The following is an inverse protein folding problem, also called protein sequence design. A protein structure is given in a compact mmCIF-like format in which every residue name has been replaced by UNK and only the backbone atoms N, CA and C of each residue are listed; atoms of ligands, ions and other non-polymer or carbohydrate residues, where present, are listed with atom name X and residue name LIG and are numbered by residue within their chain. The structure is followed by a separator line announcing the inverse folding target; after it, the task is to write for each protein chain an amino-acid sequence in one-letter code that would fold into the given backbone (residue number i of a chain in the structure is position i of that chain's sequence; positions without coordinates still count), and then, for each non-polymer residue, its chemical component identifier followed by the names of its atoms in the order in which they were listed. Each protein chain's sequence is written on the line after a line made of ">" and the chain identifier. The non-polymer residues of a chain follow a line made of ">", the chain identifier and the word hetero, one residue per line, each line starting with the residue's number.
data_IF_695284749978
#
_entry.id   IF_695284749978
#
_cell.length_a   1.000
_cell.length_b   1.000
_cell.length_c   1.000
_cell.angle_alpha   90.00
_cell.angle_beta   90.00
_cell.angle_gamma   90.00
#
_symmetry.space_group_name_H-M   'P 1'
#
loop_
_entity.id
_entity.type
_entity.pdbx_description
1 polymer ?
#
# COMPACT_ATOMS: atom_id res chain seq x y z
N UNK A 1 19.07 27.59 20.76
CA UNK A 1 17.92 26.91 20.96
C UNK A 1 17.50 26.17 19.94
N UNK A 2 17.36 25.71 18.89
CA UNK A 2 16.88 25.30 17.73
C UNK A 2 15.71 24.58 18.55
N UNK A 3 14.41 24.64 17.32
CA UNK A 3 13.36 23.15 17.97
C UNK A 3 13.45 22.88 16.77
N UNK A 4 13.84 21.79 17.42
CA UNK A 4 14.06 20.65 16.44
C UNK A 4 11.91 20.45 16.10
N UNK A 5 12.16 20.72 14.94
CA UNK A 5 11.07 19.94 13.90
C UNK A 5 10.20 18.83 14.13
N UNK A 6 9.35 18.96 15.23
CA UNK A 6 8.69 17.79 15.45
C UNK A 6 7.33 16.97 14.10
N UNK A 7 7.85 16.75 13.69
CA UNK A 7 7.17 15.61 12.30
C UNK A 7 6.63 14.21 13.17
N UNK A 8 5.06 14.12 13.19
CA UNK A 8 4.60 12.99 13.32
C UNK A 8 4.01 12.26 12.60
N UNK A 9 4.75 10.89 12.27
CA UNK A 9 4.12 10.32 11.40
C UNK A 9 3.42 8.87 11.31
N UNK A 10 2.44 9.10 10.46
CA UNK A 10 1.37 7.67 10.85
C UNK A 10 0.85 7.01 9.35
N UNK A 11 0.90 6.17 9.43
CA UNK A 11 0.33 5.31 8.15
C UNK A 11 -0.63 4.35 8.28
N UNK A 12 -1.65 4.30 8.53
CA UNK A 12 -2.79 3.12 8.82
C UNK A 12 -3.53 2.21 7.35
N UNK A 13 -3.66 1.36 7.33
CA UNK A 13 -4.55 0.49 6.16
C UNK A 13 -6.10 0.37 6.28
N UNK A 14 -6.50 1.26 4.88
CA UNK A 14 -7.73 1.77 5.10
C UNK A 14 -9.09 0.47 5.77
N UNK A 15 -8.30 -0.78 5.23
CA UNK A 15 -9.00 -2.21 5.45
C UNK A 15 -8.17 -3.19 6.47
N UNK A 16 -8.04 -3.35 7.56
CA UNK A 16 -7.57 -4.57 8.09
C UNK A 16 -7.15 -5.73 6.97
N UNK A 17 -8.35 -6.31 6.29
CA UNK A 17 -7.95 -7.54 5.02
C UNK A 17 -8.12 -7.19 3.84
N UNK A 18 -7.41 -7.52 3.41
CA UNK A 18 -7.73 -7.27 1.56
C UNK A 18 -7.84 -8.72 1.08
N UNK A 19 -8.69 -8.77 0.00
CA UNK A 19 -8.86 -9.79 -0.99
C UNK A 19 -6.98 -9.62 -2.06
N UNK A 20 -6.71 -10.69 -2.07
CA UNK A 20 -5.08 -10.76 -3.28
C UNK A 20 -5.60 -9.95 -4.42
N UNK A 21 -4.78 -9.33 -5.26
CA UNK A 21 -4.91 -8.27 -6.29
C UNK A 21 -6.18 -6.90 -5.68
N UNK A 22 -6.80 -6.98 -5.06
CA UNK A 22 -7.54 -5.65 -4.63
C UNK A 22 -6.77 -4.37 -4.15
N UNK A 23 -7.28 -3.00 -4.77
CA UNK A 23 -6.61 -2.24 -4.16
C UNK A 23 -6.61 -1.86 -2.85
N UNK A 24 -5.08 -1.98 -2.54
CA UNK A 24 -4.78 -2.07 -0.74
C UNK A 24 -3.99 -0.07 -0.90
N UNK A 25 -5.22 0.24 -0.50
CA UNK A 25 -4.96 1.95 0.43
C UNK A 25 -4.87 1.60 1.59
N UNK A 26 -3.27 2.47 1.53
CA UNK A 26 -2.64 3.03 2.64
C UNK A 26 -3.08 4.44 2.97
N UNK A 27 -3.58 4.73 4.05
CA UNK A 27 -3.34 6.14 4.87
C UNK A 27 -2.18 7.06 5.23
N UNK A 28 -1.42 8.15 4.87
CA UNK A 28 -0.11 8.55 5.36
C UNK A 28 -0.97 9.37 5.95
N UNK A 29 -0.25 10.20 7.08
CA UNK A 29 -0.54 11.61 7.63
C UNK A 29 0.61 11.92 8.16
N UNK A 30 0.54 13.10 8.26
CA UNK A 30 1.84 14.25 8.53
C UNK A 30 1.49 14.78 9.22
N UNK A 31 1.49 14.99 10.19
CA UNK A 31 1.44 16.29 11.40
C UNK A 31 2.50 17.12 11.50
N UNK A 32 2.94 18.36 11.36
CA UNK A 32 3.80 19.00 11.57
C UNK A 32 3.91 20.09 12.83
N UNK A 33 4.26 19.46 14.17
CA UNK A 33 4.22 19.97 15.32
C UNK A 33 5.26 21.37 15.51
N UNK A 34 6.01 21.70 14.19
CA UNK A 34 6.89 22.84 14.98
C UNK A 34 5.88 24.26 14.03
N UNK A 35 6.86 25.00 14.52
CA UNK A 35 6.40 26.57 14.30
C UNK A 35 6.29 26.98 13.29
N UNK A 36 7.42 26.36 12.17
CA UNK A 36 7.34 26.84 10.34
C UNK A 36 6.52 25.70 9.72
N UNK A 37 6.50 26.08 8.27
CA UNK A 37 5.79 24.97 6.99
C UNK A 37 6.92 24.24 6.67
N UNK A 38 6.52 23.07 6.35
CA UNK A 38 7.80 22.17 6.20
C UNK A 38 7.05 21.52 4.13
N UNK A 39 8.07 21.63 3.66
CA UNK A 39 7.83 21.28 2.36
C UNK A 39 9.42 20.05 2.17
N UNK A 40 8.27 18.63 1.53
CA UNK A 40 8.78 17.29 1.56
C UNK A 40 8.77 17.45 0.18
N UNK A 41 9.86 17.16 -0.50
CA UNK A 41 10.09 17.18 -1.64
C UNK A 41 11.32 15.51 -1.68
N UNK A 42 11.09 15.07 -3.06
CA UNK A 42 12.31 14.71 -3.51
C UNK A 42 13.34 15.04 -3.67
N UNK A 43 14.69 14.70 -3.75
CA UNK A 43 16.09 14.99 -4.59
C UNK A 43 16.70 13.98 -5.62
N UNK A 44 17.18 14.20 -6.56
CA UNK A 44 17.63 13.65 -7.90
C UNK A 44 17.57 12.20 -7.48
N UNK A 45 18.17 11.47 -6.47
CA UNK A 45 18.61 10.02 -5.86
C UNK A 45 18.14 9.73 -4.94
N UNK A 46 16.73 10.62 -4.31
CA UNK A 46 16.10 10.29 -2.84
C UNK A 46 14.59 10.48 -2.39
N UNK A 47 13.81 9.55 -2.51
CA UNK A 47 12.26 9.89 -2.15
C UNK A 47 12.27 10.60 -0.84
N UNK A 48 11.29 12.10 -0.34
CA UNK A 48 11.09 12.00 0.57
C UNK A 48 10.39 10.76 1.15
N UNK A 49 9.90 10.37 0.76
CA UNK A 49 9.52 9.51 1.80
C UNK A 49 9.52 7.73 1.15
N UNK A 50 9.58 6.86 2.08
CA UNK A 50 9.82 5.90 1.88
C UNK A 50 8.92 5.02 2.33
N UNK A 51 8.30 3.93 1.84
CA UNK A 51 7.32 2.74 2.58
C UNK A 51 8.21 1.41 2.64
N UNK A 52 7.82 0.60 3.80
CA UNK A 52 8.78 -0.30 3.63
C UNK A 52 7.48 -1.39 4.24
N UNK A 53 7.40 -2.92 3.36
CA UNK A 53 6.43 -3.75 3.40
C UNK A 53 6.98 -4.61 3.97
N UNK A 54 6.81 -5.55 5.26
CA UNK A 54 7.04 -6.85 5.75
C UNK A 54 6.21 -8.23 5.65
N UNK A 55 6.18 -9.40 5.08
CA UNK A 55 5.71 -9.86 5.55
C UNK A 55 5.92 -10.80 6.31
N UNK A 56 5.09 -11.38 7.57
CA UNK A 56 4.90 -11.88 8.80
C UNK A 56 6.21 -13.15 8.90
N UNK A 57 6.25 -13.58 7.81
CA UNK A 57 6.97 -15.19 7.86
C UNK A 57 7.90 -14.67 6.65
N UNK A 58 7.73 -14.15 5.43
CA UNK A 58 9.08 -14.04 4.70
C UNK A 58 9.89 -13.20 4.67
N UNK A 59 9.69 -12.10 5.40
CA UNK A 59 10.10 -10.87 5.94
C UNK A 59 9.92 -9.98 4.99
N UNK A 60 11.33 -9.03 4.33
CA UNK A 60 10.76 -7.60 4.00
C UNK A 60 10.72 -8.04 2.71
N UNK A 61 9.18 -7.43 1.84
CA UNK A 61 9.11 -7.26 0.79
C UNK A 61 10.28 -6.56 -0.18
N UNK A 62 10.47 -6.51 -1.09
CA UNK A 62 11.01 -5.64 -2.45
C UNK A 62 10.35 -5.20 -2.86
N UNK A 63 10.39 -3.72 -2.93
CA UNK A 63 9.64 -2.44 -4.06
C UNK A 63 10.26 -3.01 -5.69
N UNK A 64 8.87 -3.43 -6.11
CA UNK A 64 9.27 -3.50 -7.66
C UNK A 64 9.47 -2.14 -8.47
N UNK A 65 9.92 -1.23 -8.17
CA UNK A 65 10.59 -0.10 -8.44
C UNK A 65 11.49 0.62 -7.67
N UNK A 66 13.03 0.87 -8.46
CA UNK A 66 14.40 1.08 -7.04
C UNK A 66 13.69 2.56 -6.67
N UNK A 67 12.67 3.49 -7.44
CA UNK A 67 12.57 5.07 -7.27
C UNK A 67 11.00 5.02 -7.24
N UNK A 68 10.04 4.99 -5.92
CA UNK A 68 8.98 5.74 -6.06
C UNK A 68 9.06 7.20 -5.64
N UNK A 69 9.17 8.09 -6.94
CA UNK A 69 8.96 9.63 -6.81
C UNK A 69 7.32 9.86 -6.38
N UNK A 70 7.13 10.28 -5.37
CA UNK A 70 6.29 10.62 -3.82
C UNK A 70 6.04 12.20 -4.94
N UNK A 71 4.68 12.60 -5.02
CA UNK A 71 4.85 13.98 -5.29
C UNK A 71 5.12 15.21 -3.94
N UNK A 72 5.51 15.68 -4.45
CA UNK A 72 5.83 17.34 -3.30
C UNK A 72 4.65 17.22 -2.28
N UNK A 73 4.92 16.95 -0.82
CA UNK A 73 4.46 17.76 0.07
C UNK A 73 4.36 19.00 0.81
N UNK A 74 3.50 19.72 1.13
CA UNK A 74 3.65 20.96 1.67
C UNK A 74 2.64 20.86 2.80
N UNK A 75 3.36 21.02 4.12
CA UNK A 75 2.56 20.51 5.76
C UNK A 75 2.93 21.77 6.58
N UNK A 76 2.07 22.81 6.37
CA UNK A 76 1.63 24.03 7.18
C UNK A 76 2.03 23.81 8.90
N UNK A 77 2.51 24.95 9.11
CA UNK A 77 2.78 25.13 10.85
C UNK A 77 1.62 24.33 11.65
N UNK A 78 1.40 23.39 12.66
CA UNK A 78 0.72 23.16 13.73
C UNK A 78 -0.58 22.17 12.54
N UNK A 79 -0.05 21.87 11.64
CA UNK A 79 -1.11 20.96 10.58
C UNK A 79 -0.99 19.75 10.17
N UNK A 80 -1.84 18.42 9.97
CA UNK A 80 -1.88 17.52 9.56
C UNK A 80 -1.92 17.64 8.29
N UNK A 81 -1.99 16.93 7.31
CA UNK A 81 -1.76 16.15 5.65
C UNK A 81 -1.76 15.21 5.82
N UNK A 82 -2.79 14.44 4.83
CA UNK A 82 -2.92 13.23 4.62
C UNK A 82 -2.68 13.14 3.15
N UNK A 83 -2.78 11.42 2.57
CA UNK A 83 -2.22 11.29 1.30
C UNK A 83 -3.35 9.58 1.42
N UNK A 84 -3.11 9.23 0.46
CA UNK A 84 -3.52 7.93 0.19
C UNK A 84 -2.62 7.63 -0.85
N UNK A 85 -2.78 6.18 -0.62
CA UNK A 85 -1.46 5.25 -1.04
C UNK A 85 -1.45 4.20 -1.84
N UNK A 86 -1.89 3.59 -2.74
CA UNK A 86 -1.70 1.85 -3.10
C UNK A 86 -0.71 1.44 -3.25
N UNK A 87 -0.65 0.33 -2.16
CA UNK A 87 0.76 -0.03 -2.50
C UNK A 87 0.90 -1.19 -3.57
N UNK A 88 0.17 -1.22 -4.37
CA UNK A 88 0.00 -2.32 -5.32
C UNK A 88 1.50 -2.16 -6.50
N UNK A 89 1.28 -0.56 -6.73
CA UNK A 89 2.15 0.47 -7.74
C UNK A 89 3.40 0.21 -7.15
N UNK A 90 3.90 -0.13 -6.15
CA UNK A 90 5.11 -0.59 -5.39
C UNK A 90 5.29 -1.82 -4.75
N UNK A 91 5.06 -2.50 -4.68
CA UNK A 91 5.05 -3.91 -3.93
C UNK A 91 4.04 -4.70 -4.70
N UNK A 92 4.93 -6.21 -5.24
CA UNK A 92 3.72 -7.71 -5.21
C UNK A 92 3.48 -7.88 -4.09
N UNK A 93 1.72 -7.65 -3.85
CA UNK A 93 1.53 -8.33 -2.79
C UNK A 93 0.45 -9.85 -2.93
N UNK A 94 0.73 -10.45 -3.81
CA UNK A 94 -0.21 -11.12 -4.27
C UNK A 94 0.01 -12.30 -3.61
N UNK A 95 1.23 -12.74 -2.54
CA UNK A 95 1.47 -13.59 -1.85
C UNK A 95 0.12 -13.45 -0.32
N UNK A 96 -0.63 -14.88 0.11
CA UNK A 96 -1.21 -14.59 1.35
C UNK A 96 -0.54 -14.50 2.84
N UNK A 97 -1.26 -13.28 3.56
CA UNK A 97 -0.41 -13.51 4.65
C UNK A 97 -0.51 -12.40 5.86
N UNK A 98 -0.16 -12.47 6.58
CA UNK A 98 -0.22 -11.04 7.21
C UNK A 98 1.02 -10.06 6.99
N UNK A 99 1.19 -8.95 6.80
CA UNK A 99 2.18 -7.68 6.37
C UNK A 99 2.20 -6.97 7.56
N UNK A 100 3.28 -5.96 7.74
CA UNK A 100 3.20 -4.90 8.09
C UNK A 100 4.01 -3.87 7.13
N UNK A 101 3.10 -2.27 7.73
CA UNK A 101 3.87 -1.33 6.68
C UNK A 101 4.22 -0.30 7.45
N UNK A 102 5.19 0.16 6.84
CA UNK A 102 5.52 1.31 8.38
C UNK A 102 5.80 2.68 6.96
N UNK A 103 5.83 3.74 7.56
CA UNK A 103 6.09 5.09 6.61
C UNK A 103 7.72 5.14 7.28
N UNK A 104 8.69 6.06 6.37
CA UNK A 104 9.85 7.13 6.82
C UNK A 104 9.88 8.56 6.02
N UNK A 105 9.56 9.20 6.89
CA UNK A 105 9.69 10.87 5.93
C UNK A 105 11.21 10.96 6.71
N UNK A 106 11.57 11.83 5.00
CA UNK A 106 13.05 12.31 4.62
C UNK A 106 12.85 13.88 4.86
N UNK A 107 13.52 15.04 6.21
CA UNK A 107 13.59 15.77 5.40
C UNK A 107 14.48 16.37 4.66
N UNK A 108 14.28 17.39 3.77
CA UNK A 108 14.96 17.77 2.60
C UNK A 108 16.20 18.53 3.81
N UNK A 109 17.63 18.19 3.42
CA UNK A 109 18.94 18.79 3.09
C UNK A 109 18.99 18.80 5.00
N UNK A 110 18.05 17.80 5.68
CA UNK A 110 18.45 17.59 7.01
C UNK A 110 19.13 16.06 7.22
N UNK A 111 19.61 15.44 7.82
CA UNK A 111 19.89 13.62 7.67
C UNK A 111 18.63 12.86 8.78
N UNK A 112 17.64 13.66 9.54
CA UNK A 112 16.38 13.67 9.95
C UNK A 112 15.39 12.70 9.50
N UNK A 113 15.24 11.38 9.88
CA UNK A 113 14.32 10.31 9.34
C UNK A 113 13.02 10.27 10.58
N UNK A 114 11.93 10.95 10.32
CA UNK A 114 10.75 10.24 10.90
C UNK A 114 10.09 8.75 10.56
N UNK A 115 10.32 7.92 11.53
CA UNK A 115 9.27 6.65 11.16
C UNK A 115 7.80 6.34 11.27
N UNK A 116 7.15 6.13 11.13
CA UNK A 116 5.93 6.11 11.95
C UNK A 116 6.22 4.52 12.74
N UNK A 117 4.92 4.13 13.62
CA UNK A 117 4.66 2.86 13.66
C UNK A 117 4.42 2.30 12.57
N UNK A 118 4.52 0.76 13.08
CA UNK A 118 4.44 -0.35 12.12
C UNK A 118 2.81 -0.83 12.13
N UNK A 119 2.24 -1.10 11.06
CA UNK A 119 0.74 -1.45 10.88
C UNK A 119 0.62 -2.48 10.27
N UNK A 120 -0.72 -3.18 10.82
CA UNK A 120 -0.82 -4.64 10.50
C UNK A 120 -2.17 -4.43 9.30
N UNK A 121 -1.46 -5.42 8.31
CA UNK A 121 -3.25 -5.43 7.56
C UNK A 121 -2.64 -7.09 7.12
N UNK A 122 -3.59 -7.99 6.30
CA UNK A 122 -3.55 -9.53 5.69
C UNK A 122 -3.84 -9.18 4.42
N UNK A 123 -3.47 -10.00 3.88
CA UNK A 123 -3.76 -10.56 2.32
C UNK A 123 -4.73 -11.93 2.38
N UNK A 124 -5.60 -12.06 1.97
CA UNK A 124 -6.28 -13.34 1.73
C UNK A 124 -6.38 -13.66 0.30
N UNK A 125 -6.76 -15.03 0.21
CA UNK A 125 -7.03 -15.64 -1.04
C UNK A 125 -8.61 -15.91 -0.67
N UNK A 126 -9.44 -15.33 -1.98
CA UNK A 126 -11.06 -15.54 -1.52
C UNK A 126 -11.88 -17.47 -1.86
N UNK A 127 -12.37 -17.58 -1.49
CA UNK A 127 -13.46 -18.94 -1.64
C UNK A 127 -13.84 -18.69 -2.68
N UNK A 128 -13.30 -19.25 -4.33
CA UNK A 128 -13.88 -19.10 -5.56
C UNK A 128 -15.69 -19.99 -5.50
N UNK A 129 -16.01 -19.21 -6.00
CA UNK A 129 -17.71 -19.72 -6.08
C UNK A 129 -17.64 -20.29 -7.37
N UNK A 130 -17.30 -18.95 -8.40
CA UNK A 130 -17.19 -19.22 -10.12
C UNK A 130 -16.14 -19.07 -10.53
N UNK A 131 -15.68 -19.92 -11.58
CA UNK A 131 -14.71 -18.68 -12.17
C UNK A 131 -14.58 -19.58 -13.84
N UNK A 132 -13.95 -19.09 -15.07
CA UNK A 132 -14.30 -19.52 -16.11
C UNK A 132 -12.87 -18.38 -16.52
N UNK A 133 -11.98 -19.22 -17.51
CA UNK A 133 -10.60 -18.53 -18.20
C UNK A 133 -11.25 -18.76 -19.84
N UNK A 134 -11.21 -17.46 -20.24
CA UNK A 134 -11.45 -16.69 -21.41
C UNK A 134 -10.19 -16.52 -22.29
N UNK A 135 -10.09 -16.66 -23.30
CA UNK A 135 -8.80 -16.08 -24.64
C UNK A 135 -8.75 -14.07 -24.29
N UNK A 136 -7.97 -13.75 -24.47
CA UNK A 136 -7.93 -12.26 -24.96
C UNK A 136 -7.69 -11.94 -25.93
N UNK A 137 -9.00 -11.80 -26.85
CA UNK A 137 -8.77 -11.40 -28.47
C UNK A 137 -7.74 -10.58 -28.57
N UNK A 138 -7.05 -10.94 -30.12
CA UNK A 138 -5.63 -10.48 -30.56
C UNK A 138 -4.46 -10.59 -29.54
N UNK A 139 -4.19 -11.30 -28.87
CA UNK A 139 -3.50 -12.04 -27.59
C UNK A 139 -3.45 -13.63 -27.50
N UNK A 140 -2.31 -14.23 -27.57
CA UNK A 140 -1.94 -15.30 -27.00
C UNK A 140 -2.36 -15.40 -25.40
N UNK A 141 -2.49 -14.53 -24.99
CA UNK A 141 -2.91 -14.55 -23.39
C UNK A 141 -4.51 -14.99 -23.10
N UNK A 142 -4.64 -15.58 -21.83
CA UNK A 142 -5.64 -15.87 -21.33
C UNK A 142 -6.30 -15.22 -19.82
N UNK A 143 -6.79 -15.17 -19.50
CA UNK A 143 -7.32 -14.64 -18.16
C UNK A 143 -8.57 -15.20 -17.49
N UNK A 144 -8.60 -15.84 -15.96
CA UNK A 144 -9.44 -16.41 -15.37
C UNK A 144 -10.25 -15.14 -14.72
N UNK A 145 -11.96 -15.48 -14.91
CA UNK A 145 -12.66 -14.03 -14.12
C UNK A 145 -12.96 -15.08 -12.92
N UNK A 146 -13.19 -14.66 -11.65
CA UNK A 146 -13.74 -15.67 -10.81
C UNK A 146 -14.73 -14.69 -9.99
N UNK A 147 -15.91 -15.25 -9.15
CA UNK A 147 -16.49 -14.74 -8.18
C UNK A 147 -16.45 -15.42 -6.98
N UNK A 148 -15.35 -14.87 -6.17
CA UNK A 148 -14.87 -15.44 -5.17
C UNK A 148 -15.53 -14.30 -3.72
N UNK A 149 -15.98 -14.95 -2.20
CA UNK A 149 -16.19 -14.65 -1.19
C UNK A 149 -14.89 -14.82 -0.27
N UNK A 150 -14.75 -14.08 0.80
CA UNK A 150 -14.41 -13.51 1.81
C UNK A 150 -14.62 -13.49 2.99
N UNK A 151 -14.81 -14.31 4.35
CA UNK A 151 -15.41 -13.70 5.86
C UNK A 151 -14.33 -12.60 6.28
N UNK A 152 -15.02 -11.60 6.45
CA UNK A 152 -14.07 -10.82 7.40
C UNK A 152 -14.97 -9.73 8.63
N UNK A 153 -14.49 -10.60 9.34
CA UNK A 153 -15.40 -10.29 11.03
C UNK A 153 -16.86 -10.79 10.75
N UNK A 154 -16.84 -12.44 10.23
CA UNK A 154 -18.25 -12.94 10.09
C UNK A 154 -19.18 -12.30 9.12
N UNK A 155 -18.70 -11.23 8.17
CA UNK A 155 -19.62 -10.66 7.69
C UNK A 155 -19.02 -11.33 5.91
N UNK A 156 -19.72 -11.90 5.24
CA UNK A 156 -18.99 -12.41 3.63
C UNK A 156 -19.20 -11.37 3.11
N UNK A 157 -18.32 -11.06 2.11
CA UNK A 157 -18.24 -10.18 1.45
C UNK A 157 -17.78 -10.46 -0.04
N UNK A 158 -18.17 -10.09 -1.69
CA UNK A 158 -18.50 -11.07 -2.61
C UNK A 158 -17.60 -10.09 -3.52
N UNK A 159 -16.73 -10.71 -4.51
CA UNK A 159 -15.75 -10.19 -5.20
C UNK A 159 -15.51 -10.20 -6.88
N UNK A 160 -15.19 -9.45 -7.69
CA UNK A 160 -14.95 -9.93 -8.67
C UNK A 160 -13.30 -10.28 -8.82
N UNK A 161 -12.72 -11.01 -9.34
CA UNK A 161 -11.56 -11.23 -9.27
C UNK A 161 -10.84 -11.59 -11.00
N UNK A 162 -9.69 -11.08 -10.73
CA UNK A 162 -9.23 -11.56 -12.38
C UNK A 162 -8.11 -12.13 -11.96
N UNK A 163 -7.07 -13.06 -12.72
CA UNK A 163 -6.10 -13.85 -12.19
C UNK A 163 -5.95 -14.17 -13.70
N UNK A 164 -4.42 -14.39 -13.49
CA UNK A 164 -3.63 -15.04 -14.46
C UNK A 164 -4.18 -16.57 -14.62
N UNK A 165 -4.05 -17.58 -15.43
CA UNK A 165 -4.99 -19.10 -15.44
C UNK A 165 -2.84 -20.09 -14.69
N UNK A 166 -2.58 -19.43 -15.46
CA UNK A 166 -1.07 -19.90 -15.08
C UNK A 166 -0.73 -20.24 -13.82
N UNK A 167 -0.75 -18.79 -13.55
CA UNK A 167 0.40 -18.49 -12.03
C UNK A 167 -0.42 -18.10 -11.07
N UNK A 168 -1.86 -18.54 -10.84
CA UNK A 168 -3.15 -17.77 -10.19
C UNK A 168 -3.02 -16.70 -9.46
N UNK A 169 -1.91 -15.79 -9.69
CA UNK A 169 -1.75 -14.66 -9.32
C UNK A 169 -2.90 -13.27 -9.70
N UNK A 170 -3.71 -12.75 -8.94
CA UNK A 170 -4.62 -11.96 -8.84
C UNK A 170 -4.11 -10.79 -9.79
N UNK A 171 -4.62 -10.01 -10.60
CA UNK A 171 -4.58 -8.72 -11.73
C UNK A 171 -5.27 -7.53 -10.57
N UNK A 172 -6.73 -7.96 -10.00
CA UNK A 172 -7.03 -7.34 -10.08
C UNK A 172 -8.32 -8.00 -9.19
N UNK A 173 -8.83 -7.10 -7.77
CA UNK A 173 -9.99 -7.82 -7.32
C UNK A 173 -10.87 -6.13 -6.91
N UNK A 174 -12.38 -6.48 -7.55
CA UNK A 174 -13.64 -5.32 -7.03
C UNK A 174 -14.37 -6.29 -5.75
N UNK A 175 -15.06 -5.61 -5.12
CA UNK A 175 -16.04 -5.91 -3.97
C UNK A 175 -17.35 -5.21 -4.74
N UNK A 176 -18.02 -6.25 -4.83
CA UNK A 176 -19.88 -6.03 -5.15
C UNK A 176 -20.49 -6.15 -4.26
N UNK A 177 -20.36 -6.70 -3.38
CA UNK A 177 -21.64 -7.03 -2.44
C UNK A 177 -20.50 -7.48 -0.89
#
# INVERSE_FOLDING_TARGET
>A
SGALAQIYVKVVPEKKTFLSGEAMYMRLTITNNSGVPVELKSQEYSSWLDIHVEHSTAGAELPQSKFAMFPPLKVPAGMSVSRKIDLRHFYDLSREGNYHVQAVVKMPNQKDMFASQKSLFAVRTGTPMWSQTVAIPSSAKRCTFSICTIAVRGIQKLYVQTKDPDTGVAYNAVCIG
#
